data_IF_066278441990
#
_entry.id   IF_066278441990
#
_cell.length_a   1.000
_cell.length_b   1.000
_cell.length_c   1.000
_cell.angle_alpha   90.00
_cell.angle_beta   90.00
_cell.angle_gamma   90.00
#
_symmetry.space_group_name_H-M   'P 1'
#
loop_
_entity.id
_entity.type
_entity.pdbx_description
1 polymer ?
#
# COMPACT_ATOMS: atom_id res chain seq x y z
N UNK A 1 -0.25 -50.03 -29.58
CA UNK A 1 -1.44 -48.82 -28.92
C UNK A 1 -0.33 -47.93 -28.16
N UNK A 2 0.36 -46.98 -29.18
CA UNK A 2 1.37 -45.99 -28.68
C UNK A 2 0.86 -44.89 -27.72
N UNK A 3 0.42 -44.88 -26.74
CA UNK A 3 0.56 -43.86 -25.77
C UNK A 3 1.59 -42.46 -25.73
N UNK A 4 1.12 -41.43 -26.67
CA UNK A 4 2.24 -40.45 -26.03
C UNK A 4 1.74 -39.44 -25.09
N UNK A 5 2.71 -39.41 -24.03
CA UNK A 5 2.35 -38.21 -23.04
C UNK A 5 2.62 -36.63 -24.06
N UNK A 6 1.65 -35.91 -24.21
CA UNK A 6 1.99 -34.41 -24.10
C UNK A 6 2.90 -33.77 -24.10
N UNK A 7 3.75 -32.85 -24.96
CA UNK A 7 5.04 -32.16 -24.14
C UNK A 7 4.42 -30.92 -23.14
N UNK A 8 5.07 -31.55 -22.32
CA UNK A 8 5.75 -30.58 -21.00
C UNK A 8 5.19 -29.43 -21.19
N UNK A 9 4.67 -28.68 -20.40
CA UNK A 9 4.65 -27.23 -19.85
C UNK A 9 5.96 -26.62 -20.20
N UNK A 10 6.60 -25.73 -20.97
CA UNK A 10 7.36 -24.57 -21.18
C UNK A 10 7.33 -24.12 -19.73
N UNK A 11 8.87 -24.61 -19.03
CA UNK A 11 9.31 -23.58 -17.59
C UNK A 11 9.57 -22.69 -17.98
N UNK A 12 9.14 -21.61 -18.22
CA UNK A 12 9.62 -20.41 -18.20
C UNK A 12 9.26 -19.48 -16.89
N UNK A 13 10.15 -19.09 -16.02
CA UNK A 13 10.04 -18.94 -14.67
C UNK A 13 10.42 -19.84 -13.90
N UNK A 14 10.85 -18.86 -12.66
CA UNK A 14 11.95 -19.20 -11.63
C UNK A 14 11.21 -19.81 -10.61
N UNK A 15 11.44 -20.66 -9.38
CA UNK A 15 10.61 -20.76 -9.03
C UNK A 15 10.40 -19.40 -7.89
N UNK A 16 8.48 -19.97 -7.13
CA UNK A 16 8.35 -18.65 -7.05
C UNK A 16 8.96 -18.22 -4.92
N UNK A 17 8.88 -17.13 -5.23
CA UNK A 17 9.49 -16.50 -4.04
C UNK A 17 8.72 -16.58 -2.67
N UNK A 18 9.25 -16.87 -1.74
CA UNK A 18 8.53 -17.04 -0.40
C UNK A 18 8.28 -15.76 -0.05
N UNK A 19 7.36 -14.75 0.36
CA UNK A 19 7.03 -13.62 1.41
C UNK A 19 7.07 -13.68 2.32
N UNK A 20 7.27 -13.01 3.47
CA UNK A 20 6.78 -13.03 4.82
C UNK A 20 6.20 -12.33 5.17
N UNK A 21 4.84 -12.55 5.73
CA UNK A 21 3.69 -11.63 6.16
C UNK A 21 4.42 -11.34 7.49
N UNK A 22 4.37 -9.64 7.79
CA UNK A 22 4.30 -9.08 9.05
C UNK A 22 3.80 -10.11 10.31
N UNK A 23 4.39 -9.77 10.95
CA UNK A 23 3.75 -10.23 12.35
C UNK A 23 2.62 -9.84 12.92
N UNK A 24 1.89 -10.45 13.68
CA UNK A 24 0.69 -9.17 14.49
C UNK A 24 1.16 -8.59 15.02
N UNK A 25 2.53 -8.15 15.72
CA UNK A 25 3.48 -7.59 16.81
C UNK A 25 3.44 -6.24 15.53
N UNK A 26 4.40 -6.61 15.14
CA UNK A 26 4.41 -5.38 13.51
C UNK A 26 3.68 -4.53 12.86
N UNK A 27 2.74 -5.66 12.62
CA UNK A 27 1.49 -4.89 12.01
C UNK A 27 0.57 -4.25 13.02
N UNK A 28 0.48 -3.98 14.46
CA UNK A 28 -0.06 -3.17 15.48
C UNK A 28 0.69 -2.04 15.56
N UNK A 29 2.06 -2.35 15.37
CA UNK A 29 3.25 -1.32 15.77
C UNK A 29 2.72 -0.22 14.56
N UNK A 30 3.14 -0.60 13.02
CA UNK A 30 3.01 0.15 12.31
C UNK A 30 1.25 1.38 12.14
N UNK A 31 0.47 0.51 12.54
CA UNK A 31 -1.07 1.25 12.81
C UNK A 31 -0.59 2.36 13.53
N UNK A 32 0.05 1.99 14.88
CA UNK A 32 0.20 2.70 16.12
C UNK A 32 1.00 3.83 15.68
N UNK A 33 1.96 3.56 14.72
CA UNK A 33 2.37 4.55 14.32
C UNK A 33 1.89 6.04 12.67
N UNK A 34 1.65 4.87 12.12
CA UNK A 34 0.59 5.57 11.61
C UNK A 34 -0.28 6.77 12.08
N UNK A 35 -1.07 6.03 12.92
CA UNK A 35 -1.99 7.18 14.09
C UNK A 35 -1.31 7.90 14.68
N UNK A 36 0.19 8.08 15.07
CA UNK A 36 1.08 9.00 15.73
C UNK A 36 1.07 10.18 14.41
N UNK A 37 1.40 9.53 13.59
CA UNK A 37 1.84 10.53 12.07
C UNK A 37 0.36 11.14 11.90
N UNK A 38 -0.35 11.02 11.97
CA UNK A 38 -2.27 11.71 11.51
C UNK A 38 -2.28 12.91 12.64
N UNK A 39 -2.43 11.88 13.92
CA UNK A 39 -2.78 12.62 14.94
C UNK A 39 -2.17 13.92 15.02
N UNK A 40 -0.78 13.75 15.45
CA UNK A 40 0.09 14.58 15.97
C UNK A 40 0.74 15.34 14.74
N UNK A 41 1.77 15.23 13.82
CA UNK A 41 2.16 16.28 13.27
C UNK A 41 1.41 16.77 12.41
N UNK A 42 0.87 15.68 11.54
CA UNK A 42 -0.06 16.13 10.08
C UNK A 42 -1.23 16.91 10.75
N UNK A 43 -1.91 16.78 11.74
CA UNK A 43 -3.43 17.47 12.26
C UNK A 43 -2.61 18.87 12.76
N UNK A 44 -1.51 18.84 13.40
CA UNK A 44 -0.82 20.60 13.50
C UNK A 44 -0.24 21.29 12.82
N UNK A 45 0.13 20.65 11.67
CA UNK A 45 0.96 20.94 10.32
C UNK A 45 -0.03 21.71 9.78
N UNK A 46 -1.57 21.13 9.51
CA UNK A 46 -2.77 21.28 9.26
C UNK A 46 -3.28 22.74 9.48
N UNK A 47 -2.89 22.80 10.71
CA UNK A 47 -3.57 23.65 11.30
C UNK A 47 -3.00 25.70 11.22
N UNK A 48 -1.35 25.23 11.01
CA UNK A 48 -0.35 26.29 10.92
C UNK A 48 -0.81 26.68 9.37
N UNK A 49 -0.97 25.74 8.50
CA UNK A 49 -1.01 25.73 7.29
C UNK A 49 -2.87 27.19 6.87
N UNK A 50 -3.20 26.62 7.59
CA UNK A 50 -4.65 27.33 8.22
C UNK A 50 -4.53 28.94 8.36
N UNK A 51 -3.75 28.89 9.46
CA UNK A 51 -3.12 30.03 9.99
C UNK A 51 -2.64 31.09 8.82
N UNK A 52 -1.66 30.61 8.25
CA UNK A 52 -0.80 31.16 7.55
C UNK A 52 -1.58 31.68 6.18
N UNK A 53 -2.92 30.99 6.04
CA UNK A 53 -3.87 31.25 4.71
C UNK A 53 -4.44 32.81 5.54
N UNK A 54 -4.97 32.57 6.62
CA UNK A 54 -5.45 33.66 7.61
C UNK A 54 -4.73 34.65 7.34
N UNK A 55 -3.43 34.26 7.47
CA UNK A 55 -2.51 35.54 7.84
C UNK A 55 -2.26 36.44 6.04
N UNK A 56 -1.99 35.59 5.19
CA UNK A 56 -2.17 36.09 3.91
C UNK A 56 -3.30 37.06 3.19
N UNK A 57 -4.17 36.30 3.99
CA UNK A 57 -5.63 37.78 3.56
C UNK A 57 -5.25 39.28 4.27
N UNK A 58 -5.06 38.93 5.55
CA UNK A 58 -5.02 40.08 6.06
C UNK A 58 -3.50 41.12 5.61
N UNK A 59 -3.03 40.50 4.97
CA UNK A 59 -1.53 41.16 4.90
C UNK A 59 -1.87 42.21 3.41
N UNK A 60 -1.42 43.68 3.83
CA UNK A 60 -1.58 44.16 2.49
C UNK A 60 -0.70 44.77 1.90
N UNK A 61 0.99 44.71 2.09
CA UNK A 61 2.14 44.60 1.71
C UNK A 61 2.05 43.06 0.14
N UNK A 62 2.06 43.65 -0.83
CA UNK A 62 2.24 42.62 -1.96
C UNK A 62 3.39 41.49 -1.86
N UNK A 63 4.51 41.83 -1.26
CA UNK A 63 5.84 41.42 -1.31
C UNK A 63 6.01 40.52 -0.26
N UNK A 64 5.28 40.85 1.01
CA UNK A 64 4.98 40.29 2.30
C UNK A 64 3.41 38.95 1.92
N UNK A 65 2.94 39.32 1.22
CA UNK A 65 1.47 38.43 1.26
C UNK A 65 2.15 37.36 0.67
N UNK A 66 3.36 37.35 -0.74
CA UNK A 66 3.59 36.40 -1.53
C UNK A 66 4.84 35.40 -0.79
N UNK A 67 5.28 35.75 0.28
CA UNK A 67 6.20 35.27 0.61
C UNK A 67 5.57 34.32 2.14
N UNK A 68 4.49 34.58 2.63
CA UNK A 68 3.44 34.14 3.16
C UNK A 68 2.53 32.67 2.41
N UNK A 69 2.74 32.67 1.30
CA UNK A 69 1.94 32.09 0.47
C UNK A 69 2.54 31.06 -0.06
N UNK A 70 4.39 31.18 0.02
CA UNK A 70 5.26 30.32 -0.57
C UNK A 70 5.42 29.91 0.40
N UNK A 71 5.44 30.49 2.01
CA UNK A 71 5.59 29.23 3.18
C UNK A 71 4.31 28.13 3.18
N UNK A 72 3.38 29.09 3.53
CA UNK A 72 2.16 28.16 3.15
C UNK A 72 2.08 26.79 2.31
N UNK A 73 2.59 26.97 0.95
CA UNK A 73 2.54 26.39 0.21
C UNK A 73 4.04 25.00 0.27
N UNK A 74 4.86 25.56 0.97
CA UNK A 74 6.27 24.43 1.68
C UNK A 74 5.61 23.59 2.92
N UNK A 75 4.31 24.10 3.84
CA UNK A 75 4.07 23.62 4.59
C UNK A 75 2.87 22.68 4.28
N UNK A 76 2.54 22.80 3.28
CA UNK A 76 1.01 21.68 2.08
C UNK A 76 2.15 20.68 1.97
N UNK A 77 3.33 20.75 1.59
CA UNK A 77 4.34 20.06 0.92
C UNK A 77 4.85 18.67 2.02
N UNK A 78 5.26 19.71 2.67
CA UNK A 78 5.79 19.08 4.41
C UNK A 78 4.12 18.01 4.77
N UNK A 79 3.24 18.20 4.71
CA UNK A 79 1.56 17.39 5.42
C UNK A 79 1.69 16.36 4.14
N UNK A 80 1.99 16.60 3.28
CA UNK A 80 1.94 15.93 1.96
C UNK A 80 3.28 14.64 2.16
N UNK A 81 4.06 15.30 2.49
CA UNK A 81 5.53 14.08 3.11
C UNK A 81 4.96 13.35 3.75
N UNK A 82 4.00 14.04 5.16
CA UNK A 82 4.08 13.04 6.04
C UNK A 82 3.00 12.18 6.25
N UNK A 83 1.76 12.71 5.48
CA UNK A 83 0.66 11.48 4.78
C UNK A 83 1.35 10.40 3.90
N UNK A 84 2.72 10.53 2.72
CA UNK A 84 3.36 9.24 2.28
C UNK A 84 3.64 8.48 3.55
N UNK A 85 4.19 9.29 4.68
CA UNK A 85 4.59 8.78 5.26
C UNK A 85 4.31 7.19 6.31
N UNK A 86 2.81 8.30 5.91
CA UNK A 86 1.60 7.39 7.49
C UNK A 86 1.49 6.17 6.28
N UNK A 87 0.92 6.47 4.76
CA UNK A 87 0.22 5.32 4.06
C UNK A 87 1.07 4.56 3.79
N UNK A 88 2.79 4.91 3.75
CA UNK A 88 3.59 3.59 3.33
C UNK A 88 3.82 2.35 4.93
N UNK A 89 3.50 3.15 6.48
CA UNK A 89 3.76 2.82 6.99
C UNK A 89 2.22 2.00 7.62
N UNK A 90 1.27 2.35 7.24
CA UNK A 90 -0.59 1.62 7.17
C UNK A 90 -1.45 1.67 6.09
N UNK A 91 -1.71 1.26 5.14
CA UNK A 91 -2.64 1.69 4.60
C UNK A 91 -4.32 2.62 5.31
N UNK A 92 -4.64 3.78 4.92
CA UNK A 92 -5.92 4.12 5.97
C UNK A 92 -7.22 3.73 6.02
N UNK A 93 -7.30 3.43 4.59
CA UNK A 93 -8.73 2.87 3.93
C UNK A 93 -8.71 1.52 4.43
N UNK A 94 -7.51 0.88 4.42
CA UNK A 94 -7.78 -0.56 5.17
C UNK A 94 -8.83 -0.54 7.14
N UNK A 95 -9.13 0.56 7.66
CA UNK A 95 -9.81 0.58 8.64
C UNK A 95 -11.11 0.87 8.72
N UNK A 96 -11.53 1.48 7.58
CA UNK A 96 -12.83 1.87 7.32
C UNK A 96 -13.43 0.69 5.92
N UNK A 97 -12.65 0.60 4.96
CA UNK A 97 -12.92 -0.21 3.48
C UNK A 97 -12.55 -1.41 3.40
N UNK A 98 -11.68 -1.84 4.39
CA UNK A 98 -11.47 -3.21 4.02
C UNK A 98 -9.99 -3.29 3.18
N UNK A 99 -9.86 -4.46 2.56
CA UNK A 99 -8.31 -5.05 2.41
C UNK A 99 -8.28 -4.54 0.76
N UNK A 100 -9.61 -5.12 -0.30
CA UNK A 100 -9.55 -4.20 -1.63
C UNK A 100 -9.77 -3.39 -2.19
N UNK A 101 -10.00 -1.97 -1.38
CA UNK A 101 -9.71 -0.81 -1.53
C UNK A 101 -8.74 -0.44 -1.09
N UNK A 102 -8.38 -0.60 0.10
CA UNK A 102 -7.20 -0.14 0.53
C UNK A 102 -6.02 -0.43 -0.27
N UNK A 103 -5.78 -1.98 -1.08
CA UNK A 103 -4.52 -2.47 -1.73
C UNK A 103 -4.57 -1.56 -3.53
N UNK A 104 -6.18 -1.27 -3.77
CA UNK A 104 -6.50 -0.79 -5.12
C UNK A 104 -5.67 0.92 -4.58
N UNK A 105 -5.89 1.49 -4.04
CA UNK A 105 -5.54 2.87 -3.70
C UNK A 105 -3.90 3.03 -3.49
N UNK A 106 -3.15 1.66 -2.43
CA UNK A 106 -1.87 1.34 -3.02
C UNK A 106 -1.46 1.81 -4.62
N UNK A 107 -2.17 0.69 -5.09
CA UNK A 107 -1.82 0.65 -6.97
C UNK A 107 -1.91 1.87 -7.72
N UNK A 108 -2.97 2.59 -7.38
CA UNK A 108 -3.36 3.55 -8.45
C UNK A 108 -1.81 4.74 -8.19
N UNK A 109 -1.86 4.90 -6.92
CA UNK A 109 -0.61 6.03 -6.15
C UNK A 109 0.52 5.44 -6.87
N UNK A 110 0.75 4.00 -7.03
CA UNK A 110 2.29 3.51 -7.66
C UNK A 110 2.59 3.81 -9.48
N UNK A 111 1.04 3.91 -9.90
CA UNK A 111 1.03 3.42 -11.13
C UNK A 111 1.30 1.78 -11.07
N UNK A 112 0.55 0.87 -11.06
CA UNK A 112 0.22 0.27 -11.11
C UNK A 112 -1.08 -0.53 -11.44
N UNK A 113 -1.05 -1.50 -12.17
CA UNK A 113 -2.75 -2.26 -12.82
C UNK A 113 -2.61 -3.45 -11.64
N UNK A 114 -3.76 -3.04 -10.90
CA UNK A 114 -4.08 -4.43 -9.79
C UNK A 114 -5.44 -5.28 -10.44
N UNK A 115 -4.86 -6.69 -10.64
CA UNK A 115 -5.87 -7.61 -10.38
C UNK A 115 -5.99 -8.64 -9.48
N UNK A 116 -7.04 -7.80 -8.32
CA UNK A 116 -6.64 -9.03 -7.18
C UNK A 116 -8.46 -9.68 -7.13
N UNK A 117 -8.08 -10.69 -7.12
CA UNK A 117 -9.35 -12.12 -6.60
C UNK A 117 -9.08 -12.84 -5.55
N UNK A 118 -9.98 -13.55 -5.36
CA UNK A 118 -10.39 -14.35 -3.91
C UNK A 118 -11.64 -13.78 -3.13
N UNK A 119 -11.87 -14.11 -2.11
CA UNK A 119 -12.37 -13.59 -0.75
C UNK A 119 -12.35 -13.42 -0.01
N UNK A 120 -11.77 -12.14 -0.15
CA UNK A 120 -10.44 -11.37 1.16
C UNK A 120 -11.93 -10.49 2.66
N UNK A 121 -12.70 -10.62 1.89
CA UNK A 121 -13.94 -10.18 2.82
C UNK A 121 -14.12 -11.66 4.29
N UNK A 122 -13.33 -12.60 3.51
CA UNK A 122 -14.04 -13.79 4.64
C UNK A 122 -12.51 -13.66 5.52
N UNK A 123 -11.71 -13.33 5.38
CA UNK A 123 -10.31 -13.24 6.28
C UNK A 123 -10.67 -12.71 7.92
N UNK A 124 -10.75 -13.26 8.93
CA UNK A 124 -10.55 -12.50 10.07
C UNK A 124 -9.63 -11.04 10.23
N UNK A 125 -9.83 -10.78 11.23
CA UNK A 125 -9.29 -9.44 11.32
C UNK A 125 -7.90 -9.14 11.04
N UNK A 126 -7.13 -9.81 11.66
CA UNK A 126 -5.90 -9.61 11.82
C UNK A 126 -5.16 -10.44 11.14
N UNK A 127 -5.98 -11.40 9.70
CA UNK A 127 -5.11 -11.89 8.84
C UNK A 127 -5.62 -10.70 7.86
N UNK A 128 -6.62 -9.89 7.43
CA UNK A 128 -7.38 -9.19 6.59
C UNK A 128 -5.87 -8.40 6.55
N UNK A 129 -5.35 -7.82 7.92
CA UNK A 129 -4.45 -6.25 8.14
C UNK A 129 -3.18 -7.16 7.88
N UNK A 130 -2.70 -8.50 7.93
CA UNK A 130 -1.20 -8.65 7.82
C UNK A 130 -1.59 -9.27 6.45
N UNK A 131 -2.57 -9.62 5.57
CA UNK A 131 -2.91 -9.72 4.02
C UNK A 131 -2.64 -8.36 3.44
N UNK A 132 -3.41 -7.48 3.74
CA UNK A 132 -3.07 -6.33 2.92
C UNK A 132 -1.50 -5.55 3.24
N UNK A 133 -1.08 -5.48 4.57
CA UNK A 133 0.49 -4.98 4.25
C UNK A 133 1.10 -5.64 3.73
N UNK A 134 1.18 -7.43 3.67
CA UNK A 134 2.37 -8.27 2.60
C UNK A 134 2.10 -8.15 1.25
N UNK A 135 0.80 -7.44 0.84
CA UNK A 135 0.51 -7.70 -0.62
C UNK A 135 1.27 -5.96 -0.99
N UNK A 136 0.18 -4.83 -0.17
CA UNK A 136 1.28 -3.72 0.07
C UNK A 136 2.80 -3.31 0.10
N UNK A 137 3.17 -3.71 0.58
CA UNK A 137 4.64 -3.77 0.93
C UNK A 137 5.44 -4.67 -0.22
N UNK A 138 5.29 -6.37 -1.02
CA UNK A 138 5.28 -6.03 -2.49
C UNK A 138 5.12 -5.22 -3.22
N UNK A 139 3.56 -4.38 -3.54
CA UNK A 139 3.01 -3.45 -4.48
C UNK A 139 4.43 -2.73 -4.60
N UNK A 140 4.78 -2.24 -3.63
CA UNK A 140 5.68 -0.90 -3.54
C UNK A 140 7.35 -1.21 -3.68
N UNK A 141 7.59 -2.16 -3.71
CA UNK A 141 9.02 -3.03 -4.75
C UNK A 141 8.84 -2.86 -5.82
N UNK A 142 7.93 -2.66 -6.59
CA UNK A 142 7.22 -2.50 -7.97
C UNK A 142 7.69 -1.15 -9.08
N UNK A 143 7.85 -1.01 -9.81
CA UNK A 143 8.80 -0.22 -10.82
C UNK A 143 7.01 0.88 -11.10
N UNK A 144 6.43 1.91 -11.45
CA UNK A 144 5.79 2.53 -12.06
C UNK A 144 5.43 1.59 -13.32
N UNK A 145 4.22 1.82 -14.01
CA UNK A 145 3.87 0.90 -14.89
C UNK A 145 3.69 -0.64 -15.02
N UNK A 146 3.65 -0.81 -13.59
CA UNK A 146 3.86 -2.57 -13.27
C UNK A 146 2.43 -3.41 -13.07
N UNK A 147 2.02 -4.66 -14.31
CA UNK A 147 0.65 -5.35 -13.44
C UNK A 147 1.18 -6.56 -12.40
N UNK A 148 0.02 -6.57 -11.65
CA UNK A 148 0.55 -7.26 -10.57
C UNK A 148 -1.19 -7.80 -10.25
N UNK A 149 -0.92 -9.74 -10.61
CA UNK A 149 -2.45 -10.05 -10.34
C UNK A 149 -2.46 -11.06 -8.90
N UNK A 150 -2.98 -10.64 -8.07
CA UNK A 150 -3.00 -11.23 -6.62
C UNK A 150 -4.06 -12.18 -6.49
N UNK A 151 -3.86 -13.21 -5.99
CA UNK A 151 -4.97 -14.15 -5.69
C UNK A 151 -4.68 -14.64 -4.39
N UNK A 152 -5.92 -14.04 -3.71
CA UNK A 152 -6.21 -14.75 -2.22
C UNK A 152 -6.59 -16.08 -2.35
N UNK A 153 -6.88 -17.44 -1.51
CA UNK A 153 -7.37 -18.37 -1.03
C UNK A 153 -7.16 -18.38 0.45
N UNK A 154 -8.47 -18.17 1.07
CA UNK A 154 -8.76 -18.46 2.50
C UNK A 154 -9.00 -20.14 3.07
N UNK A 155 -8.67 -19.87 3.77
CA UNK A 155 -8.97 -21.71 4.54
C UNK A 155 -9.54 -21.00 6.14
N UNK A 156 -9.83 -22.10 7.05
CA UNK A 156 -10.30 -22.52 8.02
C UNK A 156 -9.05 -21.73 9.07
N UNK A 157 -7.88 -21.96 8.92
CA UNK A 157 -6.56 -21.43 9.38
C UNK A 157 -5.28 -20.90 9.04
N UNK A 158 -5.55 -20.84 7.83
CA UNK A 158 -4.51 -20.05 6.90
C UNK A 158 -5.20 -19.11 5.64
N UNK A 159 -4.67 -17.92 4.89
CA UNK A 159 -4.80 -17.93 4.03
C UNK A 159 -3.80 -17.80 2.83
N UNK A 160 -3.92 -18.52 1.69
CA UNK A 160 -2.76 -18.31 1.10
C UNK A 160 -2.78 -17.11 0.09
N UNK A 161 -2.24 -16.49 -0.12
CA UNK A 161 -1.39 -15.27 -0.79
C UNK A 161 -0.63 -15.70 -2.23
N UNK A 162 -0.97 -15.10 -3.70
CA UNK A 162 -0.04 -15.81 -4.53
C UNK A 162 0.21 -14.41 -5.73
N UNK A 163 1.34 -14.07 -5.84
CA UNK A 163 1.31 -12.72 -5.98
C UNK A 163 1.94 -13.29 -7.98
N UNK A 164 2.17 -12.38 -8.88
CA UNK A 164 2.68 -12.25 -10.27
C UNK A 164 2.98 -10.66 -10.53
N UNK A 165 3.79 -10.45 -10.86
CA UNK A 165 4.27 -9.56 -11.08
C UNK A 165 4.86 -8.91 -12.82
N UNK A 166 4.29 -8.51 -13.41
CA UNK A 166 4.98 -8.02 -14.99
C UNK A 166 5.68 -6.93 -14.72
N UNK A 167 7.05 -6.49 -14.84
CA UNK A 167 7.57 -5.07 -14.72
C UNK A 167 8.05 -4.87 -15.80
N UNK A 168 7.91 -3.80 -16.28
CA UNK A 168 8.48 -3.11 -17.92
C UNK A 168 10.09 -3.62 -17.57
N UNK A 169 10.62 -4.04 -18.70
CA UNK A 169 11.97 -4.69 -18.93
C UNK A 169 12.93 -6.34 -17.78
N UNK A 170 11.81 -6.20 -17.27
CA UNK A 170 12.27 -7.49 -16.86
C UNK A 170 11.01 -8.96 -17.06
N UNK A 171 12.22 -9.85 -16.38
CA UNK A 171 10.71 -11.31 -16.30
C UNK A 171 10.16 -11.34 -15.27
N UNK A 172 8.73 -11.62 -15.95
CA UNK A 172 7.70 -11.95 -15.32
C UNK A 172 8.41 -12.77 -13.39
N UNK A 173 7.88 -12.33 -12.75
CA UNK A 173 8.00 -12.91 -11.09
C UNK A 173 6.84 -13.28 -9.83
N UNK A 174 7.18 -14.19 -9.76
CA UNK A 174 5.90 -14.85 -8.55
C UNK A 174 6.34 -15.27 -7.53
N UNK A 175 5.64 -14.73 -6.70
CA UNK A 175 5.89 -14.40 -4.97
C UNK A 175 4.70 -15.43 -4.35
N UNK A 176 4.44 -16.22 -3.52
CA UNK A 176 3.53 -16.54 -2.02
C UNK A 176 4.04 -15.95 -0.83
N UNK A 177 2.88 -16.38 -0.20
CA UNK A 177 2.88 -16.46 0.92
C UNK A 177 1.66 -17.14 2.10
N UNK A 178 1.53 -17.77 3.17
CA UNK A 178 1.02 -17.99 3.64
C UNK A 178 0.83 -17.53 5.25
N UNK A 179 -0.54 -16.70 5.43
CA UNK A 179 -0.94 -15.93 6.51
C UNK A 179 -1.80 -16.68 7.31
N UNK A 180 -1.35 -16.84 8.70
CA UNK A 180 -2.24 -17.43 9.48
C UNK A 180 -3.75 -16.51 10.00
N UNK A 181 -4.72 -17.23 10.35
CA UNK A 181 -5.74 -17.10 10.47
C UNK A 181 -5.99 -17.25 12.04
N UNK A 182 -6.33 -16.31 13.04
CA UNK A 182 -6.70 -16.40 14.25
C UNK A 182 -6.60 -15.07 15.21
#
# INVERSE_FOLDING_TARGET
>A
MNGRPGPLLRRVGGWPTRLRPPSPRTARLRHDLEQAVHDGPALRTSALALELGLLAVTVTDPCLRDRVEAVQDTVREVIDDLRAVGEALYPPVLTGAGVEPALRSVAERRDITLDLRGPTEHLDRRARVRTCLLIADHLRTLAPGSAARVRVAVGRRFARVRITSDEPGQARRRHWAVVRCG
#
